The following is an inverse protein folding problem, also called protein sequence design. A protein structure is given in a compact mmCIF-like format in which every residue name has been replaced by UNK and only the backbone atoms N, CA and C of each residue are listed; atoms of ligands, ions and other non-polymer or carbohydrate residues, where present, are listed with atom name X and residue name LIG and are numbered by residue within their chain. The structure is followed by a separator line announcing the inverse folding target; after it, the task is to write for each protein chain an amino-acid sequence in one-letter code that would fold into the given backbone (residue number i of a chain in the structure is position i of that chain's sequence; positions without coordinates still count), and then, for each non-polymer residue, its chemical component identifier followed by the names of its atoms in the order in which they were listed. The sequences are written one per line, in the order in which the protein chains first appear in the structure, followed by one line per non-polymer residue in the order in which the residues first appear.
data_IF_859367719881
#
_entry.id   IF_859367719881
#
_cell.length_a   1.000
_cell.length_b   1.000
_cell.length_c   1.000
_cell.angle_alpha   90.00
_cell.angle_beta   90.00
_cell.angle_gamma   90.00
#
_symmetry.space_group_name_H-M   'P 1'
#
loop_
_entity.id
_entity.type
_entity.pdbx_description
1 polymer ?
#
# COMPACT_ATOMS: atom_id res chain seq x y z
N UNK A 1 -0.92 -18.20 1.29
CA UNK A 1 -0.88 -17.08 2.18
C UNK A 1 0.25 -16.92 3.08
N UNK A 2 0.83 -15.44 2.97
CA UNK A 2 1.61 -15.04 4.02
C UNK A 2 1.79 -15.53 5.02
N UNK A 3 2.53 -16.84 5.88
CA UNK A 3 2.73 -17.08 7.04
C UNK A 3 3.75 -16.27 7.87
N UNK A 4 4.36 -14.64 7.70
CA UNK A 4 5.25 -14.04 8.33
C UNK A 4 4.01 -12.85 9.03
N UNK A 5 4.88 -12.34 9.91
CA UNK A 5 4.19 -11.46 10.79
C UNK A 5 4.30 -10.26 10.65
N UNK A 6 3.41 -9.69 8.98
CA UNK A 6 3.90 -8.38 8.59
C UNK A 6 3.11 -7.29 9.53
N UNK A 7 3.75 -6.17 9.59
CA UNK A 7 2.79 -5.00 10.44
C UNK A 7 2.73 -3.86 9.12
N UNK A 8 0.98 -3.68 8.73
CA UNK A 8 1.21 -2.67 7.42
C UNK A 8 0.32 -1.74 8.06
N UNK A 9 -0.21 -0.43 7.59
CA UNK A 9 -1.67 0.00 6.90
C UNK A 9 -2.31 -0.62 5.75
N UNK A 10 -3.04 -0.59 5.51
CA UNK A 10 -3.88 -1.00 4.52
C UNK A 10 -5.00 0.04 3.89
N UNK A 11 -5.03 0.74 2.64
CA UNK A 11 -5.60 1.62 2.40
C UNK A 11 -6.63 1.15 1.52
N UNK A 12 -7.62 0.84 1.90
CA UNK A 12 -8.89 0.58 0.98
C UNK A 12 -9.48 1.75 -0.29
N UNK A 13 -9.25 1.21 -1.26
CA UNK A 13 -9.33 2.01 -2.18
C UNK A 13 -11.10 2.71 -2.22
N UNK A 14 -11.48 3.61 -2.14
CA UNK A 14 -12.64 4.05 -2.38
C UNK A 14 -13.65 3.40 -3.97
N UNK A 15 -12.95 2.75 -4.92
CA UNK A 15 -13.50 1.78 -5.51
C UNK A 15 -12.74 0.46 -5.26
N UNK A 16 -12.91 -0.08 -4.43
CA UNK A 16 -12.05 -1.58 -3.89
C UNK A 16 -12.49 -2.49 -4.98
N UNK A 17 -12.00 -3.25 -5.26
CA UNK A 17 -11.83 -4.24 -6.19
C UNK A 17 -12.43 -5.65 -5.20
N UNK A 18 -12.03 -5.67 -4.07
CA UNK A 18 -12.98 -6.41 -3.19
C UNK A 18 -14.48 -6.50 -2.70
N UNK A 19 -15.22 -7.44 -3.79
CA UNK A 19 -16.50 -7.08 -3.62
C UNK A 19 -17.34 -8.04 -3.12
N UNK A 20 -16.77 -9.27 -2.76
CA UNK A 20 -17.50 -10.51 -2.50
C UNK A 20 -17.58 -10.43 -0.58
N UNK A 21 -17.16 -9.36 0.51
CA UNK A 21 -16.67 -9.27 1.34
C UNK A 21 -15.94 -8.47 1.82
N UNK A 22 -15.90 -7.97 3.45
CA UNK A 22 -15.34 -7.14 3.50
C UNK A 22 -13.69 -7.02 3.29
N UNK A 23 -13.05 -5.72 2.68
CA UNK A 23 -11.70 -5.87 2.38
C UNK A 23 -10.92 -6.02 3.55
N UNK A 24 -10.77 -5.74 4.44
CA UNK A 24 -10.03 -6.08 5.79
C UNK A 24 -9.83 -7.71 6.05
N UNK A 25 -10.65 -8.10 5.67
CA UNK A 25 -10.94 -9.90 6.31
C UNK A 25 -10.30 -10.37 5.03
N UNK A 26 -10.32 -9.54 3.81
CA UNK A 26 -9.53 -10.29 2.37
C UNK A 26 -7.89 -9.94 2.64
N UNK A 27 -7.53 -9.04 3.16
CA UNK A 27 -6.70 -8.43 3.44
C UNK A 27 -5.82 -9.32 4.16
N UNK A 28 -6.51 -9.69 5.75
CA UNK A 28 -5.90 -10.02 6.83
C UNK A 28 -5.29 -11.65 6.56
N UNK A 29 -6.43 -12.44 5.65
CA UNK A 29 -5.90 -13.69 5.07
C UNK A 29 -4.83 -13.81 4.33
N UNK A 30 -4.67 -12.92 3.59
CA UNK A 30 -3.47 -12.71 2.20
C UNK A 30 -2.56 -12.15 3.07
N UNK A 31 -2.17 -11.22 4.24
CA UNK A 31 -0.93 -10.45 4.82
C UNK A 31 -0.82 -10.93 6.31
N UNK A 32 -1.85 -11.72 6.96
CA UNK A 32 -1.58 -11.66 8.68
C UNK A 32 -2.25 -10.63 9.33
N UNK A 33 -3.00 -10.62 10.31
CA UNK A 33 -2.98 -9.96 11.23
C UNK A 33 -2.76 -8.39 11.91
N UNK A 34 -1.55 -8.27 11.29
CA UNK A 34 -0.90 -7.32 11.83
C UNK A 34 -1.20 -6.29 11.23
N UNK A 35 -2.24 -6.02 10.11
CA UNK A 35 -2.64 -5.07 9.63
C UNK A 35 -3.34 -3.98 10.23
N UNK A 36 -3.75 -3.04 9.86
CA UNK A 36 -4.62 -2.11 10.43
C UNK A 36 -5.22 -1.37 9.27
N UNK A 37 -6.17 -0.93 9.21
CA UNK A 37 -6.74 0.14 8.06
C UNK A 37 -6.62 1.75 8.20
N UNK A 38 -6.00 2.41 7.12
CA UNK A 38 -5.77 3.70 6.70
C UNK A 38 -7.32 3.67 6.04
N UNK A 39 -8.13 4.02 7.17
CA UNK A 39 -9.47 5.12 6.12
C UNK A 39 -9.35 6.17 5.49
N UNK A 40 -10.45 6.71 4.94
CA UNK A 40 -10.44 8.15 3.91
C UNK A 40 -9.73 7.87 2.54
N UNK A 41 -10.24 8.58 1.53
CA UNK A 41 -9.71 9.09 0.35
C UNK A 41 -7.96 9.21 0.63
N UNK A 42 -7.45 8.74 -0.52
CA UNK A 42 -5.83 9.30 -0.28
C UNK A 42 -5.86 11.09 -1.22
N UNK A 43 -6.79 11.82 -1.43
CA UNK A 43 -6.34 12.88 -1.92
C UNK A 43 -6.04 13.30 -3.49
N UNK A 44 -5.21 12.21 -3.98
CA UNK A 44 -4.51 12.52 -4.98
C UNK A 44 -4.97 11.46 -6.10
N UNK A 45 -5.36 10.42 -6.12
CA UNK A 45 -5.97 9.67 -6.78
C UNK A 45 -7.30 10.14 -7.92
N UNK A 46 -7.24 9.54 -9.07
CA UNK A 46 -8.22 9.79 -9.90
C UNK A 46 -8.42 11.29 -10.51
N UNK A 47 -7.28 12.12 -10.61
CA UNK A 47 -7.05 13.11 -11.54
C UNK A 47 -8.05 14.32 -10.42
N UNK A 48 -8.02 14.15 -8.90
CA UNK A 48 -8.82 14.97 -8.31
C UNK A 48 -7.71 15.92 -7.85
N UNK A 49 -6.30 15.79 -7.97
CA UNK A 49 -5.48 17.02 -7.47
C UNK A 49 -5.20 17.68 -8.61
N UNK A 50 -5.15 17.16 -9.98
CA UNK A 50 -4.63 17.87 -10.92
C UNK A 50 -6.08 19.60 -11.17
N UNK A 51 -6.89 18.82 -10.68
CA UNK A 51 -8.65 19.47 -11.53
C UNK A 51 -8.72 20.27 -10.34
N UNK A 52 -8.95 19.86 -8.92
CA UNK A 52 -9.34 20.76 -7.63
C UNK A 52 -8.21 20.65 -6.73
N UNK A 53 -7.33 21.20 -6.80
CA UNK A 53 -5.91 20.68 -6.05
C UNK A 53 -7.13 21.94 -4.41
N UNK A 54 -7.38 22.73 -4.09
CA UNK A 54 -7.78 23.26 -3.15
C UNK A 54 -8.57 22.67 -2.46
N UNK A 55 -9.84 21.34 -3.19
CA UNK A 55 -10.28 19.97 -2.10
C UNK A 55 -8.99 19.18 -1.78
N UNK A 56 -8.29 18.67 -2.64
CA UNK A 56 -7.59 17.55 -2.70
C UNK A 56 -6.45 17.85 -1.33
N UNK A 57 -6.17 18.97 -1.20
CA UNK A 57 -5.35 19.38 -0.11
C UNK A 57 -6.11 19.30 1.23
N UNK A 58 -7.18 19.55 1.36
CA UNK A 58 -7.95 18.90 2.58
C UNK A 58 -8.13 17.62 2.79
N UNK A 59 -8.48 16.85 2.10
CA UNK A 59 -8.62 15.54 2.22
C UNK A 59 -7.10 14.69 2.03
N UNK A 60 -6.06 15.81 1.94
CA UNK A 60 -4.86 14.90 2.28
C UNK A 60 -4.39 15.31 3.51
N UNK A 61 -4.57 16.26 4.29
CA UNK A 61 -4.49 16.88 5.59
C UNK A 61 -5.35 15.50 6.29
N UNK A 62 -6.71 15.47 5.92
CA UNK A 62 -7.21 14.41 6.67
C UNK A 62 -6.81 12.98 6.93
N UNK A 63 -6.15 12.38 5.31
CA UNK A 63 -5.79 11.36 5.09
C UNK A 63 -4.35 11.02 5.99
N UNK A 64 -3.67 12.26 5.88
CA UNK A 64 -2.11 12.64 6.95
C UNK A 64 -2.64 11.93 8.43
N UNK A 65 -3.64 12.45 8.75
CA UNK A 65 -4.02 11.76 10.01
C UNK A 65 -4.63 10.59 10.66
N UNK A 66 -5.00 9.94 9.34
CA UNK A 66 -5.16 8.37 9.15
C UNK A 66 -4.19 7.99 9.24
N UNK A 67 -3.16 8.15 8.68
CA UNK A 67 -2.23 7.24 8.35
C UNK A 67 -0.81 7.66 9.77
N UNK A 68 -1.25 8.72 10.23
CA UNK A 68 -0.48 8.91 11.95
C UNK A 68 -1.13 8.12 12.99
N UNK A 69 -2.35 7.90 13.09
CA UNK A 69 -3.72 7.09 13.85
C UNK A 69 -3.21 5.84 13.44
N UNK A 70 -3.47 5.77 12.61
CA UNK A 70 -2.76 3.83 12.12
C UNK A 70 -1.25 3.65 12.51
N UNK A 71 -0.05 4.50 12.21
CA UNK A 71 1.38 4.20 12.56
C UNK A 71 0.99 4.24 14.38
N UNK A 72 0.72 5.00 15.38
CA UNK A 72 0.51 5.22 16.56
C UNK A 72 0.01 3.78 16.87
N UNK A 73 -1.54 3.10 16.06
CA UNK A 73 -1.89 1.80 16.32
C UNK A 73 -0.83 0.89 16.45
N UNK A 74 -0.13 0.66 15.59
CA UNK A 74 0.37 0.34 15.11
C UNK A 74 2.26 -0.29 15.81
N UNK A 75 2.26 0.75 16.71
CA UNK A 75 3.49 1.23 17.48
C UNK A 75 3.38 0.36 19.08
N UNK A 76 1.83 1.34 19.36
CA UNK A 76 1.07 0.82 20.68
C UNK A 76 0.84 -0.95 20.76
N UNK A 77 1.01 -1.78 20.01
CA UNK A 77 0.42 -2.61 19.36
C UNK A 77 2.31 -3.48 19.60
N UNK A 78 3.22 -3.15 19.71
CA UNK A 78 4.32 -3.59 19.23
C UNK A 78 4.60 -4.20 18.33
N UNK A 79 3.85 -3.97 17.28
CA UNK A 79 4.21 -4.31 15.83
C UNK A 79 5.25 -4.09 15.16
N UNK A 80 5.30 -2.78 15.56
CA UNK A 80 6.76 -2.10 14.59
C UNK A 80 7.47 -1.33 15.47
N UNK A 81 9.14 -1.12 15.38
CA UNK A 81 9.48 -0.09 16.70
C UNK A 81 9.77 0.91 16.32
N UNK A 82 9.98 1.92 17.42
CA UNK A 82 9.43 3.10 17.11
C UNK A 82 10.31 4.41 16.05
N UNK A 83 11.32 3.50 15.75
CA UNK A 83 12.10 3.96 13.88
C UNK A 83 12.13 3.29 13.09
N UNK A 84 11.19 1.80 13.22
CA UNK A 84 10.87 1.29 11.97
C UNK A 84 10.10 1.61 10.86
N UNK A 85 10.25 1.74 9.61
CA UNK A 85 9.42 2.36 8.63
C UNK A 85 7.76 1.38 8.73
N UNK A 86 7.19 2.22 7.88
CA UNK A 86 5.86 1.94 8.32
C UNK A 86 5.51 1.96 6.48
N UNK A 87 4.44 0.44 6.22
CA UNK A 87 4.51 0.46 4.91
C UNK A 87 3.10 0.40 4.68
N UNK A 88 2.19 1.06 3.76
CA UNK A 88 0.92 1.30 3.41
C UNK A 88 0.75 0.78 2.65
N UNK A 89 0.12 -0.67 2.49
CA UNK A 89 -0.46 -1.33 1.12
C UNK A 89 -1.64 -0.61 0.34
N UNK A 90 -1.95 -1.09 -0.97
CA UNK A 90 -3.23 -0.60 -1.49
C UNK A 90 -3.30 -1.73 -2.32
N UNK A 91 -4.63 -1.39 -2.92
CA UNK A 91 -5.02 -2.45 -4.47
C UNK A 91 -5.30 -1.43 -5.51
N UNK A 92 -4.79 -0.50 -5.66
CA UNK A 92 -5.37 0.60 -6.61
C UNK A 92 -3.86 1.04 -6.95
N UNK A 93 -3.72 1.34 -8.47
CA UNK A 93 -2.44 2.02 -8.62
C UNK A 93 -2.90 3.62 -8.60
N UNK A 94 -4.09 4.50 -8.87
CA UNK A 94 -4.02 5.94 -8.29
C UNK A 94 -3.66 5.77 -7.09
N UNK A 95 -4.41 4.82 -6.16
CA UNK A 95 -4.02 5.48 -4.93
C UNK A 95 -2.63 5.14 -3.99
N UNK A 96 -1.70 4.12 -5.11
CA UNK A 96 -0.14 3.73 -4.46
C UNK A 96 0.02 5.01 -5.05
N UNK A 97 0.01 5.71 -6.50
CA UNK A 97 1.11 6.89 -6.38
C UNK A 97 0.77 7.94 -5.91
N UNK A 98 -0.63 8.10 -5.00
CA UNK A 98 -1.00 9.04 -4.38
C UNK A 98 -0.81 9.07 -3.33
N UNK A 99 -0.42 7.63 -2.35
CA UNK A 99 -0.28 7.31 -1.37
C UNK A 99 1.66 7.71 -1.12
N UNK A 100 1.96 7.36 -2.01
CA UNK A 100 3.77 7.98 -2.29
C UNK A 100 4.24 9.12 -2.03
N UNK A 101 3.22 9.77 -2.18
CA UNK A 101 3.46 11.57 -1.81
C UNK A 101 3.13 11.87 -0.01
N UNK A 102 3.07 10.99 0.61
CA UNK A 102 3.09 11.18 1.82
C UNK A 102 4.32 10.65 2.69
N UNK A 103 4.85 10.51 1.67
CA UNK A 103 6.62 9.47 2.20
C UNK A 103 7.03 10.69 3.17
N UNK A 104 7.29 12.40 2.58
CA UNK A 104 7.56 13.17 3.48
C UNK A 104 6.86 14.15 4.73
N UNK A 105 5.47 13.65 4.67
CA UNK A 105 4.88 14.24 5.27
C UNK A 105 4.47 13.35 6.96
N UNK A 106 5.28 12.14 6.74
CA UNK A 106 5.49 11.23 8.36
C UNK A 106 6.64 11.97 9.19
N UNK A 107 6.40 11.62 10.53
CA UNK A 107 7.37 12.39 11.57
C UNK A 107 8.66 11.70 11.18
N UNK A 108 8.94 10.88 10.67
CA UNK A 108 10.33 10.20 10.31
C UNK A 108 10.53 9.66 9.09
N UNK A 109 9.77 10.29 8.11
CA UNK A 109 10.06 10.07 6.94
C UNK A 109 9.57 8.54 6.20
N UNK A 110 9.20 8.04 6.87
CA UNK A 110 9.35 6.57 6.97
C UNK A 110 8.35 5.48 6.35
N UNK A 111 7.60 6.64 5.50
CA UNK A 111 6.09 6.11 4.95
C UNK A 111 6.43 5.20 3.80
N UNK A 112 6.12 3.74 3.03
CA UNK A 112 6.43 3.44 1.81
C UNK A 112 5.16 3.18 1.49
N UNK A 113 4.45 3.32 0.53
CA UNK A 113 3.71 2.85 -0.32
C UNK A 113 3.93 2.05 -1.04
N UNK A 114 3.33 0.69 -1.05
CA UNK A 114 3.36 -0.50 -2.16
C UNK A 114 1.75 -1.26 -2.35
N UNK A 115 2.19 -1.76 -3.67
CA UNK A 115 0.63 -2.60 -3.82
C UNK A 115 0.91 -3.94 -3.27
N UNK A 116 -0.07 -4.22 -2.46
CA UNK A 116 -0.49 -5.55 -1.79
C UNK A 116 0.21 -6.85 -2.62
N UNK A 117 0.02 -6.71 -3.66
CA UNK A 117 0.48 -8.43 -4.36
C UNK A 117 1.47 -8.15 -4.71
N UNK A 118 2.85 -6.98 -4.92
CA UNK A 118 3.88 -6.91 -4.66
C UNK A 118 4.66 -7.12 -3.66
N UNK A 119 3.82 -6.74 -2.31
CA UNK A 119 4.13 -7.27 -1.08
C UNK A 119 4.45 -8.36 -1.48
N UNK A 120 3.38 -8.96 -1.39
CA UNK A 120 3.13 -10.35 -1.60
C UNK A 120 3.82 -11.41 -2.12
N UNK A 121 4.81 -11.14 -3.28
CA UNK A 121 5.03 -11.32 -4.51
C UNK A 121 6.77 -11.44 -3.74
N UNK A 122 7.06 -10.45 -3.33
CA UNK A 122 8.96 -10.29 -2.22
C UNK A 122 8.43 -11.18 -1.11
N UNK A 123 7.54 -11.12 -0.58
CA UNK A 123 7.47 -12.37 0.72
C UNK A 123 7.51 -13.80 0.54
N UNK A 124 6.40 -14.09 -0.76
CA UNK A 124 6.73 -15.67 -1.11
C UNK A 124 7.90 -16.02 -1.75
N UNK A 125 7.93 -15.12 -2.75
CA UNK A 125 8.89 -15.36 -4.00
C UNK A 125 10.71 -15.15 -3.34
N UNK A 126 10.83 -13.85 -2.57
CA UNK A 126 12.07 -12.93 -1.94
C UNK A 126 12.34 -11.79 -2.91
N UNK A 127 13.15 -11.54 -2.39
CA UNK A 127 13.53 -9.86 -2.44
C UNK A 127 14.03 -9.68 -4.26
N UNK A 128 14.30 -10.91 -4.83
CA UNK A 128 15.15 -10.81 -6.59
C UNK A 128 13.93 -11.98 -6.97
N UNK A 129 12.13 -11.81 -6.35
CA UNK A 129 11.58 -12.09 -7.27
C UNK A 129 11.17 -11.39 -8.76
N UNK A 130 10.76 -9.95 -8.31
CA UNK A 130 10.95 -9.12 -10.14
C UNK A 130 12.08 -9.74 -11.34
N UNK A 131 13.54 -9.58 -11.18
CA UNK A 131 14.44 -10.11 -11.76
C UNK A 131 13.90 -10.95 -12.22
N UNK A 132 13.99 -12.27 -11.23
CA UNK A 132 13.88 -13.79 -11.52
C UNK A 132 12.26 -14.04 -12.17
N UNK A 133 11.32 -13.13 -11.96
CA UNK A 133 10.24 -13.13 -12.58
C UNK A 133 10.09 -13.33 -14.39
N UNK A 134 11.13 -12.02 -13.85
CA UNK A 134 10.67 -11.27 -16.08
C UNK A 134 12.09 -11.75 -16.37
N UNK A 135 12.87 -12.83 -15.62
CA UNK A 135 13.48 -13.74 -16.72
C UNK A 135 13.26 -14.86 -17.18
N UNK A 136 12.16 -15.50 -16.54
CA UNK A 136 11.32 -16.63 -16.78
C UNK A 136 10.45 -16.22 -17.37
N UNK A 137 10.19 -15.15 -17.30
CA UNK A 137 8.64 -14.48 -18.60
C UNK A 137 9.78 -14.14 -19.77
N UNK A 138 10.63 -13.75 -20.18
CA UNK A 138 11.45 -13.25 -21.54
C UNK A 138 12.14 -15.02 -21.98
N UNK A 139 12.37 -15.72 -21.14
CA UNK A 139 12.91 -17.19 -21.88
C UNK A 139 11.53 -17.94 -22.54
N UNK A 140 10.16 -17.64 -21.89
CA UNK A 140 8.88 -18.37 -22.45
C UNK A 140 8.63 -17.65 -23.72
N UNK A 141 9.19 -16.15 -24.36
CA UNK A 141 8.59 -16.01 -25.81
C UNK A 141 7.41 -15.01 -25.56
N UNK A 142 8.09 -13.56 -24.89
CA UNK A 142 7.44 -12.22 -24.66
C UNK A 142 7.28 -12.21 -26.37
N UNK A 143 6.03 -11.95 -26.72
CA UNK A 143 5.61 -11.77 -28.38
C UNK A 143 5.96 -10.19 -28.21
N UNK A 144 6.82 -9.32 -29.00
CA UNK A 144 7.50 -7.98 -29.31
C UNK A 144 7.12 -7.28 -30.22
N UNK A 145 5.85 -6.45 -29.87
CA UNK A 145 4.78 -6.41 -30.60
C UNK A 145 5.40 -4.79 -31.71
N UNK A 146 6.29 -4.51 -31.24
CA UNK A 146 6.72 -3.64 -31.60
C UNK A 146 8.47 -2.86 -31.73
N UNK A 147 8.93 -3.38 -32.41
CA UNK A 147 11.09 -2.88 -32.69
C UNK A 147 11.10 -1.29 -33.28
#
# INVERSE_FOLDING_TARGET
TLQGKGAFLYHDPCHTPMKLQDPMKTVKALVGDGVVKSDRCCGEAGTLAVNRPDISTQIRFRKEEEIRKGEAALRDKGLIGQKDNVKVLTSCPACLQGLSRYVDDTQNGLLEADYIVVEMARQILGENWMPDYVAQANNGGIERVLV
#
